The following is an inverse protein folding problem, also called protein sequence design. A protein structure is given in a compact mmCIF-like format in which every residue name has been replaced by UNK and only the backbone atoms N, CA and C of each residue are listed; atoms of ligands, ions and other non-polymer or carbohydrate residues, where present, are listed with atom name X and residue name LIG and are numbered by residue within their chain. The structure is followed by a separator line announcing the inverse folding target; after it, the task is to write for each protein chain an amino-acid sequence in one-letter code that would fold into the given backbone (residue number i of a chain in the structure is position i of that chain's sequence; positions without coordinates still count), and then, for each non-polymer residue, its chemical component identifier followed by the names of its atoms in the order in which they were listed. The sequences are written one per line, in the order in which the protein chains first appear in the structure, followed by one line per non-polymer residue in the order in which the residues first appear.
data_IF_428086240333
#
_entry.id   IF_428086240333
#
_cell.length_a   1.000
_cell.length_b   1.000
_cell.length_c   1.000
_cell.angle_alpha   90.00
_cell.angle_beta   90.00
_cell.angle_gamma   90.00
#
_symmetry.space_group_name_H-M   'P 1'
#
loop_
_entity.id
_entity.type
_entity.pdbx_description
1 polymer ?
#
# COMPACT_ATOMS: atom_id res chain seq x y z
N UNK A 1 -13.50 -3.87 -5.30
CA UNK A 1 -12.17 -4.08 -5.96
C UNK A 1 -11.26 -4.05 -4.21
N UNK A 2 -10.24 -4.45 -4.33
CA UNK A 2 -9.02 -3.98 -3.68
C UNK A 2 -8.81 -2.15 -4.15
N UNK A 3 -8.94 -1.40 -4.69
CA UNK A 3 -9.27 -0.42 -4.85
C UNK A 3 -10.01 0.69 -3.89
N UNK A 4 -11.41 -0.21 -3.70
CA UNK A 4 -12.06 0.64 -3.14
C UNK A 4 -12.02 0.10 -1.36
N UNK A 5 -11.88 -0.65 -1.27
CA UNK A 5 -11.35 -1.43 0.33
C UNK A 5 -10.20 -0.56 0.77
N UNK A 6 -8.78 -0.14 -0.24
CA UNK A 6 -7.80 0.37 0.00
C UNK A 6 -8.66 2.18 0.40
N UNK A 7 -9.52 2.64 -0.74
CA UNK A 7 -9.99 4.18 -0.28
C UNK A 7 -10.93 4.20 0.96
N UNK A 8 -11.70 3.23 0.81
CA UNK A 8 -12.85 3.66 2.40
C UNK A 8 -11.48 3.48 3.50
N UNK A 9 -10.87 2.83 3.46
CA UNK A 9 -9.56 2.78 5.05
C UNK A 9 -8.87 3.87 4.63
N UNK A 10 -8.47 4.49 3.78
CA UNK A 10 -7.92 5.94 3.67
C UNK A 10 -9.08 7.28 3.68
N UNK A 11 -9.80 6.82 4.15
CA UNK A 11 -11.04 7.88 4.67
C UNK A 11 -11.76 7.62 5.90
N UNK A 12 -11.77 6.13 6.40
CA UNK A 12 -11.56 5.69 8.01
C UNK A 12 -10.00 5.83 8.73
N UNK A 13 -9.18 6.35 8.62
CA UNK A 13 -7.77 6.06 9.14
C UNK A 13 -6.71 7.23 8.47
N UNK A 14 -7.32 8.37 7.78
CA UNK A 14 -6.07 8.99 7.17
C UNK A 14 -4.99 9.30 8.06
N UNK A 15 -5.11 9.15 9.11
CA UNK A 15 -3.66 9.71 9.49
C UNK A 15 -2.79 8.42 9.71
N UNK A 16 -2.97 7.22 9.71
CA UNK A 16 -2.11 6.51 10.13
C UNK A 16 -2.02 6.10 8.67
N UNK A 17 -2.78 6.02 7.76
CA UNK A 17 -1.97 6.12 6.18
C UNK A 17 -1.56 6.57 5.78
N UNK A 18 -1.87 7.88 5.35
CA UNK A 18 -0.86 9.20 5.52
C UNK A 18 0.56 9.28 6.13
N UNK A 19 0.80 8.48 7.29
CA UNK A 19 1.90 8.25 7.85
C UNK A 19 2.49 7.17 7.51
N UNK A 20 1.79 6.54 7.10
CA UNK A 20 2.24 4.89 6.59
C UNK A 20 3.06 5.21 5.33
N UNK A 21 2.47 5.70 4.50
CA UNK A 21 2.74 5.70 2.73
C UNK A 21 3.77 6.93 2.82
N UNK A 22 3.81 8.02 3.89
CA UNK A 22 4.94 8.95 3.37
C UNK A 22 6.01 8.34 3.79
N UNK A 23 6.17 7.37 5.15
CA UNK A 23 7.17 6.25 5.01
C UNK A 23 7.86 5.39 4.39
N UNK A 24 6.96 4.97 3.25
CA UNK A 24 7.26 4.47 2.19
C UNK A 24 7.83 5.23 1.34
N UNK A 25 7.17 6.46 1.00
CA UNK A 25 8.04 7.40 -0.18
C UNK A 25 8.92 7.93 0.61
N UNK A 26 9.29 8.10 1.77
CA UNK A 26 10.88 8.50 2.04
C UNK A 26 11.86 7.27 2.23
N UNK A 27 11.42 6.65 2.66
CA UNK A 27 12.65 5.32 1.97
C UNK A 27 13.47 5.60 0.42
N UNK A 28 12.65 6.42 -0.70
CA UNK A 28 12.90 6.47 -1.77
C UNK A 28 12.54 5.76 -2.92
N UNK A 29 13.07 5.80 -4.11
CA UNK A 29 12.21 5.44 -4.94
C UNK A 29 13.21 3.96 -5.18
N UNK A 30 12.14 2.65 -5.03
CA UNK A 30 12.55 1.41 -5.03
C UNK A 30 11.40 0.50 -5.04
N UNK A 31 11.67 -0.78 -4.62
CA UNK A 31 11.00 -1.60 -4.28
C UNK A 31 11.32 -2.32 -2.39
N UNK A 32 9.84 -1.86 -2.60
CA UNK A 32 9.23 -2.71 -1.01
C UNK A 32 9.31 -4.15 -0.97
N UNK A 33 9.66 -5.30 -0.53
CA UNK A 33 9.20 -6.52 0.08
C UNK A 33 7.81 -6.32 0.57
N UNK A 34 6.87 -7.59 1.00
CA UNK A 34 5.93 -7.43 1.90
C UNK A 34 6.54 -8.06 3.22
N UNK A 35 7.42 -8.22 3.86
CA UNK A 35 8.22 -7.55 5.35
C UNK A 35 8.24 -6.59 5.16
N UNK A 36 8.79 -5.55 4.00
CA UNK A 36 8.81 -3.85 4.81
C UNK A 36 7.43 -3.40 4.88
N UNK A 37 6.48 -3.76 4.36
CA UNK A 37 5.54 -3.36 4.11
C UNK A 37 4.55 -3.78 5.76
N UNK A 38 4.31 -4.53 5.77
CA UNK A 38 4.12 -5.31 7.19
C UNK A 38 5.36 -4.19 9.05
N UNK A 39 6.28 -4.42 8.86
CA UNK A 39 7.26 -4.22 9.74
C UNK A 39 6.90 -2.40 9.58
N UNK A 40 6.80 -1.83 8.58
CA UNK A 40 6.32 -0.44 8.71
C UNK A 40 4.53 0.19 8.87
N UNK A 41 3.97 -0.99 9.01
CA UNK A 41 2.43 -0.73 9.23
C UNK A 41 2.84 -1.24 11.07
N UNK A 42 2.74 -2.23 10.98
CA UNK A 42 3.67 -2.35 13.10
C UNK A 42 4.05 -1.02 13.73
N UNK A 43 5.63 -0.35 12.99
CA UNK A 43 5.95 0.69 13.26
C UNK A 43 4.73 2.07 13.62
N UNK A 44 3.84 2.30 12.56
CA UNK A 44 3.03 3.21 12.60
C UNK A 44 2.07 3.25 13.86
N UNK A 45 1.32 1.63 13.85
CA UNK A 45 0.61 0.82 15.31
C UNK A 45 1.16 1.47 16.71
N UNK A 46 2.29 1.14 16.52
CA UNK A 46 3.07 0.68 17.77
C UNK A 46 2.48 0.15 18.93
N UNK A 47 2.30 0.56 20.45
CA UNK A 47 1.88 -0.53 20.98
C UNK A 47 -0.03 0.36 21.23
N UNK A 48 -0.37 1.15 20.33
CA UNK A 48 -1.45 1.91 20.42
C UNK A 48 -2.62 0.54 20.07
N UNK A 49 -3.53 0.44 20.93
CA UNK A 49 -4.17 -0.79 20.84
C UNK A 49 -5.42 0.09 20.32
N UNK A 50 -5.86 0.53 19.91
CA UNK A 50 -6.82 1.58 19.11
C UNK A 50 -6.46 1.64 17.55
N UNK A 51 -4.93 1.36 17.04
CA UNK A 51 -4.81 1.26 15.88
C UNK A 51 -4.58 0.18 15.44
N UNK A 52 -4.69 -1.27 16.28
CA UNK A 52 -4.41 -2.46 15.96
C UNK A 52 -5.80 -2.45 14.85
N UNK A 53 -6.81 -2.22 15.12
CA UNK A 53 -7.94 -2.10 14.18
C UNK A 53 -7.72 -1.87 13.05
N UNK A 54 -6.32 -1.20 12.52
CA UNK A 54 -6.22 -1.03 10.95
C UNK A 54 -5.21 -2.01 10.45
N UNK A 55 -4.41 -3.30 11.82
CA UNK A 55 -3.19 -3.92 11.03
C UNK A 55 -4.78 -5.46 10.90
N UNK A 56 -5.52 -5.85 11.99
CA UNK A 56 -6.77 -6.48 11.72
C UNK A 56 -7.87 -6.02 10.84
N UNK A 57 -7.62 -5.58 10.56
CA UNK A 57 -8.72 -4.69 9.78
C UNK A 57 -8.54 -4.83 7.83
N UNK A 58 -9.29 -4.41 7.15
CA UNK A 58 -9.41 -4.67 5.40
C UNK A 58 -8.10 -4.08 5.15
N UNK A 59 -7.48 -3.40 5.60
CA UNK A 59 -6.19 -2.82 4.92
C UNK A 59 -5.21 -3.69 5.34
N UNK A 60 -4.87 -3.88 6.18
CA UNK A 60 -3.88 -4.91 7.05
C UNK A 60 -3.76 -6.45 6.41
N UNK A 61 -5.37 -7.21 5.90
CA UNK A 61 -5.13 -8.11 5.18
C UNK A 61 -4.80 -7.28 3.47
N UNK A 62 -4.96 -6.53 3.16
CA UNK A 62 -4.47 -5.75 1.94
C UNK A 62 -2.70 -5.84 1.60
N UNK A 63 -2.58 -5.46 2.95
CA UNK A 63 -0.56 -5.50 3.04
C UNK A 63 -0.20 -6.90 2.95
N UNK A 64 -0.88 -7.82 3.93
CA UNK A 64 -0.84 -9.27 4.00
C UNK A 64 -0.61 -9.99 2.96
N UNK A 65 -1.66 -9.60 1.90
CA UNK A 65 -1.77 -10.52 0.30
C UNK A 65 -0.72 -9.43 -0.20
N UNK A 66 -0.60 -8.14 -0.28
CA UNK A 66 0.67 -7.92 -1.15
C UNK A 66 1.46 -8.40 -1.52
N UNK A 67 2.10 -8.29 -2.60
CA UNK A 67 3.62 -9.81 -2.92
C UNK A 67 5.19 -8.60 -3.01
N UNK A 68 4.33 -7.31 -3.16
CA UNK A 68 5.68 -6.15 -3.57
C UNK A 68 4.44 -4.64 -3.29
N UNK A 69 5.08 -3.86 -3.23
CA UNK A 69 4.79 -2.40 -3.93
C UNK A 69 5.94 -1.89 -4.46
N UNK A 70 6.00 -0.92 -5.10
CA UNK A 70 7.19 -0.13 -6.00
C UNK A 70 6.65 1.29 -5.83
N UNK A 71 7.62 2.30 -4.96
CA UNK A 71 7.58 3.08 -5.01
C UNK A 71 8.22 4.40 -5.83
N UNK A 72 7.39 5.20 -6.55
CA UNK A 72 8.26 6.06 -7.24
C UNK A 72 7.57 7.43 -6.65
N UNK A 73 8.05 8.54 -6.08
CA UNK A 73 7.16 9.25 -5.34
C UNK A 73 6.80 10.14 -6.34
N UNK A 74 5.46 10.61 -6.03
CA UNK A 74 4.70 10.45 -5.21
C UNK A 74 3.37 9.62 -4.95
N UNK A 75 4.22 8.55 -5.57
CA UNK A 75 3.15 6.88 -5.84
C UNK A 75 3.96 6.08 -5.00
N UNK A 76 3.21 5.16 -4.43
CA UNK A 76 2.92 3.93 -3.87
C UNK A 76 2.15 2.72 -5.29
N UNK A 77 2.85 1.85 -5.60
CA UNK A 77 1.91 0.73 -6.55
C UNK A 77 2.36 -0.58 -5.71
N UNK A 78 0.86 -0.87 -5.28
CA UNK A 78 0.92 -2.10 -4.85
C UNK A 78 0.65 -3.31 -5.59
N UNK A 79 0.91 -4.44 -5.91
CA UNK A 79 0.89 -5.86 -6.38
C UNK A 79 0.26 -6.71 -5.14
N UNK A 80 -0.83 -6.89 -5.19
CA UNK A 80 -2.18 -7.33 -4.34
C UNK A 80 -2.58 -8.77 -4.82
N UNK A 81 -2.41 -10.06 -4.32
CA UNK A 81 -3.19 -10.95 -4.62
C UNK A 81 -3.49 -11.40 -3.63
N UNK A 82 -4.95 -11.50 -3.63
CA UNK A 82 -5.61 -11.96 -2.74
C UNK A 82 -6.33 -13.09 -2.46
N UNK A 83 -6.03 -13.74 -3.89
CA UNK A 83 -6.35 -15.52 -4.28
C UNK A 83 -5.26 -16.13 -5.30
N UNK A 84 -5.40 -17.32 -5.11
CA UNK A 84 -4.28 -17.88 -6.09
C UNK A 84 -4.90 -17.80 -7.76
N UNK A 85 -3.98 -17.01 -7.93
CA UNK A 85 -4.15 -17.25 -9.81
C UNK A 85 -4.94 -15.65 -10.16
N UNK A 86 -5.29 -14.57 -9.35
CA UNK A 86 -6.27 -13.32 -8.67
C UNK A 86 -4.75 -12.23 -8.61
N UNK A 87 -4.68 -11.56 -9.62
CA UNK A 87 -3.66 -10.43 -9.18
C UNK A 87 -4.66 -9.27 -9.53
N UNK A 88 -4.64 -8.03 -8.47
CA UNK A 88 -4.86 -7.02 -8.20
C UNK A 88 -3.98 -5.64 -7.96
N UNK A 89 -3.92 -4.60 -9.17
CA UNK A 89 -2.94 -3.47 -9.17
C UNK A 89 -3.30 -2.45 -8.77
N UNK A 90 -2.93 -1.80 -7.47
CA UNK A 90 -3.18 -0.01 -7.45
C UNK A 90 -2.56 0.44 -6.83
N UNK A 91 -2.81 1.90 -7.27
CA UNK A 91 -1.78 2.83 -7.13
C UNK A 91 -2.31 4.11 -6.09
N UNK A 92 -1.76 4.02 -5.22
CA UNK A 92 -2.19 5.18 -4.64
C UNK A 92 -1.17 6.24 -4.46
N UNK A 93 -1.65 7.82 -5.04
CA UNK A 93 -1.08 9.03 -4.72
C UNK A 93 -0.62 9.71 -3.20
N UNK A 94 0.22 9.38 -2.48
CA UNK A 94 0.35 9.65 -1.37
C UNK A 94 -0.11 11.21 -0.71
N UNK A 95 0.36 12.31 -2.06
CA UNK A 95 -0.17 13.65 -1.35
C UNK A 95 -1.58 13.87 -1.88
N UNK A 96 -1.99 13.45 -2.98
CA UNK A 96 -3.61 13.50 -3.12
C UNK A 96 -4.89 12.61 -2.70
N UNK A 97 -3.76 11.86 -1.97
CA UNK A 97 -4.89 11.13 -1.23
C UNK A 97 -6.22 9.87 -2.29
N UNK A 98 -5.43 10.11 -3.40
CA UNK A 98 -6.35 8.98 -4.42
C UNK A 98 -5.67 7.77 -4.62
N UNK A 99 -6.72 6.85 -4.67
CA UNK A 99 -6.64 5.40 -5.09
C UNK A 99 -6.95 5.07 -6.94
N UNK A 100 -6.24 4.31 -7.20
CA UNK A 100 -6.75 4.23 -8.21
C UNK A 100 -6.34 3.03 -9.09
N UNK A 101 -7.16 2.15 -9.57
CA UNK A 101 -7.01 0.82 -9.71
C UNK A 101 -6.14 0.46 -11.09
N UNK A 102 -4.89 0.24 -11.50
CA UNK A 102 -4.10 -0.28 -12.48
C UNK A 102 -4.23 -1.50 -13.37
N UNK A 103 -3.99 -1.30 -14.83
CA UNK A 103 -3.88 -2.81 -15.31
C UNK A 103 -2.53 -3.07 -15.59
N UNK A 104 -2.08 -4.76 -15.38
CA UNK A 104 -0.95 -4.82 -15.54
C UNK A 104 0.25 -4.50 -16.19
N UNK A 105 -0.11 -3.66 -17.26
CA UNK A 105 0.92 -2.75 -17.77
C UNK A 105 1.34 -1.51 -18.03
N UNK A 106 0.17 -0.65 -16.69
CA UNK A 106 0.39 0.13 -16.08
C UNK A 106 1.51 0.33 -15.03
N UNK A 107 0.85 -1.23 -14.21
CA UNK A 107 2.28 -1.31 -12.94
C UNK A 107 3.50 -1.78 -13.51
N UNK A 108 3.45 -2.55 -14.36
CA UNK A 108 5.01 -2.91 -15.37
C UNK A 108 5.78 -1.54 -15.22
N UNK A 109 5.34 -0.30 -15.82
CA UNK A 109 5.65 0.67 -16.19
C UNK A 109 6.44 1.31 -14.98
N UNK A 110 5.63 1.14 -13.68
CA UNK A 110 6.58 1.46 -12.48
C UNK A 110 7.74 0.70 -12.34
N UNK A 111 7.86 -0.18 -12.74
CA UNK A 111 9.04 -1.28 -12.13
C UNK A 111 9.65 -1.04 -13.43
N UNK A 112 9.55 -1.04 -14.65
CA UNK A 112 10.58 0.21 -15.77
C UNK A 112 11.19 1.01 -15.37
N UNK A 113 10.63 1.91 -14.35
CA UNK A 113 10.93 2.90 -14.60
C UNK A 113 12.20 3.16 -13.29
N UNK A 114 12.30 2.10 -12.55
CA UNK A 114 13.07 1.79 -11.36
C UNK A 114 14.86 1.79 -11.74
N UNK A 115 14.72 1.00 -13.04
CA UNK A 115 16.10 0.72 -13.89
C UNK A 115 17.08 2.11 -14.73
#
# INVERSE_FOLDING_TARGET
STRDRVQDTLSAHRNELVALLSRYVDQGKGILQPHNLIDELESVIGDDATKKTLSDGPFGEILKSAMEAIVVPPFVALAVRPRTGVWEYVRVNVFELSVEELTVSEYLRFKEELV
#
